data_IF_420037653648
#
_entry.id   IF_420037653648
#
_cell.length_a   1.000
_cell.length_b   1.000
_cell.length_c   1.000
_cell.angle_alpha   90.00
_cell.angle_beta   90.00
_cell.angle_gamma   90.00
#
_symmetry.space_group_name_H-M   'P 1'
#
loop_
_entity.id
_entity.type
_entity.pdbx_description
1 polymer ?
2 non-polymer ?
3 water ?
#
# COMPACT_ATOMS: atom_id res chain seq x y z
N UNK A 1 5.01 24.58 8.99
CA UNK A 1 3.92 24.66 7.97
C UNK A 1 3.87 23.40 7.11
N UNK A 2 2.74 22.71 7.16
CA UNK A 2 2.55 21.51 6.37
C UNK A 2 2.30 21.90 4.91
N UNK A 3 3.11 21.36 4.01
CA UNK A 3 2.99 21.65 2.59
C UNK A 3 2.83 20.39 1.74
N UNK A 4 2.89 19.21 2.34
CA UNK A 4 2.77 17.96 1.60
C UNK A 4 2.00 16.95 2.43
N UNK A 5 1.19 16.14 1.75
CA UNK A 5 0.42 15.07 2.38
C UNK A 5 0.66 13.80 1.59
N UNK A 6 1.24 12.79 2.24
CA UNK A 6 1.60 11.54 1.59
C UNK A 6 0.68 10.41 2.08
N UNK A 7 0.39 9.47 1.18
CA UNK A 7 -0.55 8.40 1.45
C UNK A 7 0.07 7.04 1.13
N UNK A 8 -0.23 6.05 1.95
CA UNK A 8 0.04 4.66 1.63
C UNK A 8 -0.98 4.18 0.59
N UNK A 9 -0.81 2.95 0.11
CA UNK A 9 -1.72 2.40 -0.89
C UNK A 9 -2.76 1.48 -0.26
N UNK A 10 -2.43 0.20 -0.13
CA UNK A 10 -3.39 -0.78 0.37
C UNK A 10 -3.89 -0.39 1.76
N UNK A 11 -5.20 -0.47 1.95
CA UNK A 11 -5.83 -0.12 3.21
C UNK A 11 -6.08 1.35 3.40
N UNK A 12 -5.42 2.21 2.63
CA UNK A 12 -5.61 3.66 2.71
C UNK A 12 -6.41 4.19 1.53
N UNK A 13 -5.93 3.96 0.30
CA UNK A 13 -6.63 4.42 -0.89
C UNK A 13 -7.53 3.33 -1.46
N UNK A 14 -6.98 2.14 -1.72
CA UNK A 14 -7.76 1.02 -2.25
C UNK A 14 -8.11 0.06 -1.12
N UNK A 15 -9.32 -0.50 -1.20
CA UNK A 15 -9.89 -1.24 -0.08
C UNK A 15 -9.28 -2.63 0.05
N UNK A 16 -9.03 -3.04 1.29
CA UNK A 16 -8.61 -4.40 1.56
C UNK A 16 -9.69 -5.39 1.12
N UNK A 17 -10.95 -4.99 1.21
CA UNK A 17 -12.04 -5.85 0.77
C UNK A 17 -11.94 -6.13 -0.73
N UNK A 18 -11.72 -5.08 -1.52
CA UNK A 18 -11.57 -5.27 -2.96
C UNK A 18 -10.35 -6.12 -3.30
N UNK A 19 -9.25 -5.93 -2.57
CA UNK A 19 -8.07 -6.75 -2.80
C UNK A 19 -8.35 -8.20 -2.43
N UNK A 20 -9.10 -8.44 -1.36
CA UNK A 20 -9.45 -9.81 -0.98
C UNK A 20 -10.34 -10.44 -2.04
N UNK A 21 -11.30 -9.69 -2.58
CA UNK A 21 -12.12 -10.21 -3.67
C UNK A 21 -11.27 -10.50 -4.90
N UNK A 22 -10.34 -9.59 -5.23
CA UNK A 22 -9.45 -9.82 -6.36
C UNK A 22 -8.56 -11.04 -6.11
N UNK A 23 -7.96 -11.13 -4.93
CA UNK A 23 -7.09 -12.25 -4.62
C UNK A 23 -7.81 -13.58 -4.74
N UNK A 24 -9.09 -13.63 -4.35
CA UNK A 24 -9.84 -14.87 -4.45
C UNK A 24 -10.05 -15.26 -5.90
N UNK A 25 -10.45 -14.32 -6.75
CA UNK A 25 -10.63 -14.62 -8.17
C UNK A 25 -9.31 -14.94 -8.84
N UNK A 26 -8.21 -14.39 -8.33
CA UNK A 26 -6.89 -14.75 -8.85
C UNK A 26 -6.62 -16.23 -8.61
N UNK A 27 -6.74 -16.67 -7.34
CA UNK A 27 -6.54 -18.08 -7.03
C UNK A 27 -7.53 -18.97 -7.77
N UNK A 28 -8.74 -18.47 -8.02
CA UNK A 28 -9.72 -19.24 -8.78
C UNK A 28 -9.23 -19.49 -10.20
N UNK A 29 -8.80 -18.43 -10.89
CA UNK A 29 -8.32 -18.59 -12.26
C UNK A 29 -7.05 -19.43 -12.32
N UNK A 30 -6.21 -19.37 -11.28
CA UNK A 30 -5.01 -20.19 -11.24
C UNK A 30 -5.38 -21.67 -11.14
N UNK A 31 -6.39 -21.99 -10.34
CA UNK A 31 -6.74 -23.39 -10.12
C UNK A 31 -7.67 -23.93 -11.20
N UNK A 32 -8.62 -23.12 -11.65
CA UNK A 32 -9.60 -23.61 -12.61
C UNK A 32 -10.37 -24.77 -12.01
N UNK A 33 -10.27 -25.93 -12.64
CA UNK A 33 -11.01 -27.11 -12.23
C UNK A 33 -10.25 -27.97 -11.21
N UNK A 34 -9.07 -27.53 -10.79
CA UNK A 34 -8.26 -28.33 -9.89
C UNK A 34 -9.00 -28.55 -8.58
N UNK A 35 -8.95 -29.75 -7.99
CA UNK A 35 -9.73 -30.03 -6.77
C UNK A 35 -9.08 -29.48 -5.51
N UNK A 36 -8.87 -28.17 -5.49
CA UNK A 36 -8.32 -27.47 -4.33
C UNK A 36 -9.22 -26.28 -4.02
N UNK A 37 -9.71 -26.22 -2.79
CA UNK A 37 -10.55 -25.10 -2.38
C UNK A 37 -9.78 -23.79 -2.57
N UNK A 38 -10.18 -22.93 -3.51
CA UNK A 38 -9.44 -21.68 -3.71
C UNK A 38 -9.33 -20.83 -2.46
N UNK A 39 -10.24 -21.01 -1.50
CA UNK A 39 -10.14 -20.28 -0.23
C UNK A 39 -8.97 -20.79 0.60
N UNK A 40 -8.75 -22.10 0.60
CA UNK A 40 -7.59 -22.65 1.31
C UNK A 40 -6.29 -22.19 0.65
N UNK A 41 -6.26 -22.14 -0.67
CA UNK A 41 -5.07 -21.66 -1.37
C UNK A 41 -4.79 -20.19 -1.03
N UNK A 42 -5.84 -19.39 -0.90
CA UNK A 42 -5.65 -17.98 -0.57
C UNK A 42 -5.10 -17.81 0.85
N UNK A 43 -5.71 -18.48 1.82
CA UNK A 43 -5.23 -18.39 3.20
C UNK A 43 -3.76 -18.77 3.30
N UNK A 44 -3.37 -19.87 2.65
CA UNK A 44 -1.97 -20.27 2.63
C UNK A 44 -1.12 -19.27 1.87
N UNK A 45 -1.66 -18.66 0.81
CA UNK A 45 -0.93 -17.63 0.09
C UNK A 45 -0.69 -16.41 0.97
N UNK A 46 -1.70 -16.00 1.73
CA UNK A 46 -1.54 -14.84 2.60
C UNK A 46 -0.56 -15.12 3.73
N UNK A 47 -0.56 -16.35 4.25
CA UNK A 47 0.38 -16.70 5.31
C UNK A 47 1.81 -16.65 4.82
N UNK A 48 2.08 -17.19 3.63
CA UNK A 48 3.43 -17.18 3.10
C UNK A 48 3.87 -15.77 2.73
N UNK A 49 2.95 -14.95 2.19
CA UNK A 49 3.31 -13.60 1.80
C UNK A 49 3.56 -12.73 3.03
N UNK A 50 2.77 -12.91 4.09
CA UNK A 50 3.02 -12.19 5.33
C UNK A 50 4.42 -12.50 5.86
N UNK A 51 4.80 -13.79 5.83
CA UNK A 51 6.13 -14.17 6.31
C UNK A 51 7.22 -13.57 5.42
N UNK A 52 6.97 -13.50 4.12
CA UNK A 52 7.96 -12.94 3.20
C UNK A 52 8.13 -11.43 3.43
N UNK A 53 7.02 -10.70 3.52
CA UNK A 53 7.10 -9.26 3.72
C UNK A 53 7.75 -8.91 5.05
N UNK A 54 7.59 -9.76 6.06
CA UNK A 54 8.24 -9.51 7.35
C UNK A 54 9.74 -9.67 7.24
N UNK A 55 10.21 -10.65 6.46
CA UNK A 55 11.64 -10.86 6.28
C UNK A 55 12.30 -9.73 5.51
N UNK A 56 11.54 -8.97 4.71
CA UNK A 56 12.09 -7.92 3.87
C UNK A 56 11.83 -6.52 4.40
N UNK A 57 11.08 -6.38 5.48
CA UNK A 57 10.80 -5.05 6.04
C UNK A 57 12.10 -4.34 6.36
N UNK A 58 12.22 -3.10 5.86
CA UNK A 58 13.38 -2.28 6.13
C UNK A 58 14.67 -2.74 5.48
N UNK A 59 14.61 -3.72 4.59
CA UNK A 59 15.77 -4.31 3.95
C UNK A 59 15.90 -3.86 2.50
N UNK A 60 17.04 -4.11 1.86
CA UNK A 60 17.20 -3.73 0.46
C UNK A 60 16.09 -4.28 -0.40
N UNK A 61 15.75 -3.54 -1.46
CA UNK A 61 14.62 -3.90 -2.31
C UNK A 61 14.91 -5.18 -3.09
N UNK A 62 13.88 -6.01 -3.23
CA UNK A 62 13.84 -7.14 -4.14
C UNK A 62 12.52 -7.10 -4.88
N UNK A 63 12.51 -7.32 -6.19
CA UNK A 63 11.25 -7.18 -6.94
C UNK A 63 10.13 -8.02 -6.32
N UNK A 64 9.00 -7.35 -6.03
CA UNK A 64 7.85 -8.04 -5.49
C UNK A 64 7.38 -9.16 -6.41
N UNK A 65 7.53 -8.97 -7.72
CA UNK A 65 7.17 -10.04 -8.65
C UNK A 65 7.95 -11.32 -8.35
N UNK A 66 9.24 -11.18 -8.07
CA UNK A 66 10.05 -12.36 -7.72
C UNK A 66 9.59 -12.97 -6.41
N UNK A 67 9.31 -12.13 -5.41
CA UNK A 67 8.92 -12.64 -4.10
C UNK A 67 7.60 -13.40 -4.19
N UNK A 68 6.62 -12.85 -4.92
CA UNK A 68 5.31 -13.47 -5.00
C UNK A 68 5.33 -14.69 -5.92
N UNK A 69 6.04 -14.61 -7.04
CA UNK A 69 6.18 -15.78 -7.90
C UNK A 69 6.85 -16.93 -7.15
N UNK A 70 7.77 -16.60 -6.23
CA UNK A 70 8.42 -17.64 -5.43
C UNK A 70 7.42 -18.32 -4.51
N UNK A 71 6.53 -17.55 -3.89
CA UNK A 71 5.52 -18.13 -2.99
C UNK A 71 4.58 -19.04 -3.77
N UNK A 72 4.11 -18.58 -4.93
CA UNK A 72 3.13 -19.36 -5.68
C UNK A 72 3.75 -20.58 -6.33
N UNK A 73 5.03 -20.52 -6.70
CA UNK A 73 5.71 -21.73 -7.15
C UNK A 73 5.78 -22.77 -6.03
N UNK A 74 5.98 -22.31 -4.79
CA UNK A 74 5.98 -23.24 -3.66
C UNK A 74 4.60 -23.83 -3.43
N UNK A 75 3.56 -23.01 -3.57
CA UNK A 75 2.19 -23.49 -3.37
C UNK A 75 1.79 -24.46 -4.48
N UNK A 76 2.23 -24.18 -5.72
CA UNK A 76 1.90 -25.07 -6.83
C UNK A 76 2.52 -26.44 -6.63
N UNK A 77 3.79 -26.48 -6.24
CA UNK A 77 4.45 -27.76 -5.98
C UNK A 77 3.84 -28.46 -4.76
N UNK A 78 3.39 -27.70 -3.77
CA UNK A 78 2.80 -28.29 -2.57
C UNK A 78 1.50 -29.02 -2.91
N UNK A 79 0.62 -28.39 -3.68
CA UNK A 79 -0.71 -28.92 -3.92
C UNK A 79 -0.84 -29.66 -5.24
N UNK A 80 0.13 -29.52 -6.15
CA UNK A 80 0.19 -30.34 -7.34
C UNK A 80 -0.44 -29.76 -8.59
N UNK A 81 -0.91 -28.50 -8.54
CA UNK A 81 -1.46 -27.87 -9.73
C UNK A 81 -0.35 -27.17 -10.52
N UNK A 82 -0.65 -26.87 -11.78
CA UNK A 82 0.34 -26.27 -12.66
C UNK A 82 0.61 -24.82 -12.24
N UNK A 83 1.89 -24.49 -12.07
CA UNK A 83 2.25 -23.11 -11.80
C UNK A 83 1.89 -22.25 -13.01
N UNK A 84 1.01 -21.25 -12.85
CA UNK A 84 0.68 -20.38 -13.98
C UNK A 84 1.79 -19.40 -14.28
N UNK A 85 2.42 -19.55 -15.44
CA UNK A 85 3.50 -18.65 -15.83
C UNK A 85 3.02 -17.20 -15.94
N UNK A 86 1.73 -16.99 -16.20
CA UNK A 86 1.15 -15.66 -16.29
C UNK A 86 0.55 -15.19 -14.98
N UNK A 87 1.03 -15.70 -13.84
CA UNK A 87 0.49 -15.31 -12.55
C UNK A 87 0.50 -13.80 -12.37
N UNK A 88 1.62 -13.16 -12.72
CA UNK A 88 1.74 -11.72 -12.58
C UNK A 88 0.66 -11.00 -13.38
N UNK A 89 0.49 -11.41 -14.65
CA UNK A 89 -0.54 -10.79 -15.48
C UNK A 89 -1.93 -11.01 -14.91
N UNK A 90 -2.21 -12.21 -14.41
CA UNK A 90 -3.51 -12.50 -13.82
C UNK A 90 -3.75 -11.61 -12.62
N UNK A 91 -2.74 -11.47 -11.75
CA UNK A 91 -2.88 -10.63 -10.58
C UNK A 91 -3.14 -9.17 -10.98
N UNK A 92 -2.47 -8.70 -12.03
CA UNK A 92 -2.70 -7.33 -12.50
C UNK A 92 -4.12 -7.16 -13.02
N UNK A 93 -4.57 -8.07 -13.89
CA UNK A 93 -5.89 -7.93 -14.48
C UNK A 93 -6.99 -7.95 -13.42
N UNK A 94 -6.98 -8.97 -12.56
CA UNK A 94 -8.03 -9.10 -11.56
C UNK A 94 -8.00 -7.92 -10.58
N UNK A 95 -6.80 -7.53 -10.13
CA UNK A 95 -6.69 -6.39 -9.24
C UNK A 95 -7.34 -5.14 -9.84
N UNK A 96 -7.18 -4.95 -11.16
CA UNK A 96 -7.67 -3.74 -11.81
C UNK A 96 -9.17 -3.78 -12.04
N UNK A 97 -9.75 -4.97 -12.23
CA UNK A 97 -11.18 -5.06 -12.51
C UNK A 97 -12.02 -4.97 -11.25
N UNK A 98 -11.56 -5.57 -10.16
CA UNK A 98 -12.33 -5.64 -8.92
C UNK A 98 -11.80 -4.73 -7.82
N UNK A 99 -10.61 -4.15 -7.99
CA UNK A 99 -10.14 -3.18 -7.02
C UNK A 99 -11.03 -1.96 -6.99
N UNK A 100 -11.14 -1.35 -5.80
CA UNK A 100 -12.00 -0.19 -5.62
C UNK A 100 -11.40 0.74 -4.59
N UNK A 101 -11.73 2.02 -4.71
CA UNK A 101 -11.29 3.04 -3.77
C UNK A 101 -12.30 3.18 -2.64
N UNK A 102 -11.83 3.58 -1.48
CA UNK A 102 -12.74 3.92 -0.40
C UNK A 102 -13.59 5.12 -0.81
N UNK A 103 -14.84 5.21 -0.33
CA UNK A 103 -15.78 6.18 -0.90
C UNK A 103 -15.28 7.62 -0.88
N UNK A 104 -14.36 7.98 0.02
CA UNK A 104 -13.96 9.37 0.19
C UNK A 104 -12.63 9.72 -0.45
N UNK A 105 -11.96 8.75 -1.10
CA UNK A 105 -10.60 8.97 -1.58
C UNK A 105 -10.56 10.15 -2.55
N UNK A 106 -11.34 10.06 -3.63
CA UNK A 106 -11.28 11.11 -4.66
C UNK A 106 -11.57 12.47 -4.05
N UNK A 107 -12.61 12.56 -3.22
CA UNK A 107 -12.94 13.83 -2.57
C UNK A 107 -11.75 14.38 -1.81
N UNK A 108 -11.09 13.54 -1.01
CA UNK A 108 -9.97 14.00 -0.20
C UNK A 108 -8.80 14.41 -1.09
N UNK A 109 -8.45 13.56 -2.07
CA UNK A 109 -7.33 13.87 -2.95
C UNK A 109 -7.53 15.19 -3.68
N UNK A 110 -8.76 15.50 -4.07
CA UNK A 110 -9.01 16.74 -4.79
C UNK A 110 -8.91 17.95 -3.86
N UNK A 111 -9.45 17.84 -2.65
CA UNK A 111 -9.40 18.97 -1.73
C UNK A 111 -7.97 19.31 -1.34
N UNK A 112 -7.07 18.33 -1.39
CA UNK A 112 -5.69 18.56 -1.00
C UNK A 112 -4.87 19.12 -2.15
N UNK A 113 -4.97 18.50 -3.33
CA UNK A 113 -4.17 18.94 -4.47
C UNK A 113 -4.46 20.40 -4.78
N UNK A 114 -3.43 21.10 -5.21
CA UNK A 114 -3.51 22.55 -5.41
C UNK A 114 -3.06 23.32 -4.19
N UNK A 115 -3.53 22.90 -3.00
CA UNK A 115 -3.10 23.53 -1.76
C UNK A 115 -1.78 22.94 -1.26
N UNK A 116 -1.67 21.62 -1.27
CA UNK A 116 -0.48 20.94 -0.78
C UNK A 116 0.01 19.94 -1.82
N UNK A 117 1.28 19.57 -1.69
CA UNK A 117 1.81 18.46 -2.48
C UNK A 117 1.12 17.17 -2.06
N UNK A 118 0.67 16.40 -3.03
CA UNK A 118 -0.04 15.14 -2.80
C UNK A 118 0.79 14.03 -3.39
N UNK A 119 1.21 13.09 -2.54
CA UNK A 119 2.08 12.02 -2.97
C UNK A 119 1.63 10.68 -2.41
N UNK A 120 2.16 9.63 -3.02
CA UNK A 120 1.97 8.26 -2.54
C UNK A 120 3.33 7.67 -2.22
N UNK A 121 3.38 6.88 -1.15
CA UNK A 121 4.57 6.14 -0.76
C UNK A 121 4.14 4.70 -0.50
N UNK A 122 4.65 3.76 -1.30
CA UNK A 122 4.13 2.41 -1.27
C UNK A 122 5.26 1.39 -1.40
N UNK A 123 5.08 0.26 -0.71
CA UNK A 123 5.95 -0.92 -0.86
C UNK A 123 5.40 -1.74 -2.02
N UNK A 124 5.85 -1.40 -3.22
CA UNK A 124 5.46 -2.17 -4.41
C UNK A 124 6.35 -1.75 -5.56
N UNK A 125 6.46 -2.64 -6.54
CA UNK A 125 7.18 -2.30 -7.75
C UNK A 125 6.47 -1.14 -8.44
N UNK A 126 7.26 -0.30 -9.11
CA UNK A 126 6.71 0.91 -9.70
C UNK A 126 5.69 0.59 -10.79
N UNK A 127 5.96 -0.44 -11.59
CA UNK A 127 5.04 -0.82 -12.65
C UNK A 127 3.64 -1.06 -12.11
N UNK A 128 3.52 -1.88 -11.06
CA UNK A 128 2.20 -2.24 -10.56
C UNK A 128 1.54 -1.05 -9.86
N UNK A 129 2.32 -0.22 -9.17
CA UNK A 129 1.76 0.95 -8.52
C UNK A 129 1.11 1.88 -9.54
N UNK A 130 1.80 2.11 -10.67
CA UNK A 130 1.26 2.98 -11.70
C UNK A 130 0.04 2.35 -12.37
N UNK A 131 0.14 1.08 -12.73
CA UNK A 131 -0.98 0.41 -13.39
C UNK A 131 -2.23 0.39 -12.53
N UNK A 132 -2.05 0.27 -11.21
CA UNK A 132 -3.21 0.23 -10.32
C UNK A 132 -3.81 1.61 -10.14
N UNK A 133 -2.98 2.64 -9.99
CA UNK A 133 -3.51 4.00 -9.96
C UNK A 133 -4.25 4.34 -11.24
N UNK A 134 -3.74 3.88 -12.38
CA UNK A 134 -4.43 4.12 -13.65
C UNK A 134 -5.77 3.40 -13.70
N UNK A 135 -5.80 2.13 -13.30
CA UNK A 135 -7.05 1.37 -13.34
C UNK A 135 -8.09 1.99 -12.41
N UNK A 136 -7.66 2.62 -11.33
CA UNK A 136 -8.56 3.29 -10.40
C UNK A 136 -8.84 4.74 -10.77
N UNK A 137 -8.15 5.27 -11.78
CA UNK A 137 -8.46 6.59 -12.30
C UNK A 137 -7.98 7.75 -11.46
N UNK A 138 -6.99 7.56 -10.59
CA UNK A 138 -6.53 8.59 -9.68
C UNK A 138 -5.06 8.90 -9.85
N UNK A 139 -4.42 8.41 -10.92
CA UNK A 139 -2.99 8.65 -11.09
C UNK A 139 -2.68 10.13 -11.26
N UNK A 140 -3.57 10.88 -11.90
CA UNK A 140 -3.36 12.30 -12.15
C UNK A 140 -3.59 13.16 -10.91
N UNK A 141 -4.04 12.58 -9.80
CA UNK A 141 -4.28 13.34 -8.57
C UNK A 141 -3.07 13.40 -7.66
N UNK A 142 -1.93 12.85 -8.09
CA UNK A 142 -0.73 12.82 -7.27
C UNK A 142 0.37 13.64 -7.93
N UNK A 143 1.07 14.43 -7.11
CA UNK A 143 2.24 15.16 -7.58
C UNK A 143 3.50 14.31 -7.55
N UNK A 144 3.50 13.22 -6.78
CA UNK A 144 4.66 12.34 -6.72
C UNK A 144 4.18 10.94 -6.36
N UNK A 145 4.87 9.95 -6.93
CA UNK A 145 4.63 8.54 -6.65
C UNK A 145 5.98 7.92 -6.35
N UNK A 146 6.16 7.47 -5.11
CA UNK A 146 7.45 6.99 -4.63
C UNK A 146 7.30 5.55 -4.18
N UNK A 147 8.19 4.68 -4.66
CA UNK A 147 8.09 3.25 -4.41
C UNK A 147 9.39 2.74 -3.81
N UNK A 148 9.29 1.58 -3.16
CA UNK A 148 10.48 0.92 -2.62
C UNK A 148 11.48 0.61 -3.74
N UNK A 149 10.98 0.34 -4.94
CA UNK A 149 11.87 0.06 -6.07
C UNK A 149 12.75 1.26 -6.38
N UNK A 150 12.17 2.46 -6.35
CA UNK A 150 12.95 3.67 -6.60
C UNK A 150 13.97 3.91 -5.51
N UNK A 151 13.54 3.82 -4.25
CA UNK A 151 14.42 4.14 -3.13
C UNK A 151 15.45 3.05 -2.86
N UNK A 152 15.15 1.81 -3.23
CA UNK A 152 16.08 0.71 -3.00
C UNK A 152 15.92 0.00 -1.69
N UNK A 153 14.88 0.32 -0.92
CA UNK A 153 14.67 -0.28 0.39
C UNK A 153 13.16 -0.33 0.67
N UNK A 154 12.75 -1.36 1.40
CA UNK A 154 11.36 -1.47 1.83
C UNK A 154 11.14 -0.66 3.10
N UNK A 155 9.90 -0.21 3.29
CA UNK A 155 9.53 0.40 4.55
C UNK A 155 9.79 -0.57 5.69
N UNK A 156 10.10 -0.07 6.90
CA UNK A 156 10.19 1.34 7.30
C UNK A 156 11.56 1.98 7.10
N UNK A 157 12.34 1.50 6.13
CA UNK A 157 13.62 2.12 5.88
C UNK A 157 13.42 3.60 5.56
N UNK A 158 14.23 4.50 6.13
CA UNK A 158 13.96 5.93 5.93
C UNK A 158 14.16 6.41 4.49
N UNK A 159 14.88 5.65 3.66
CA UNK A 159 15.23 6.15 2.33
C UNK A 159 14.00 6.40 1.47
N UNK A 160 12.99 5.54 1.59
CA UNK A 160 11.79 5.72 0.77
C UNK A 160 11.07 7.00 1.16
N UNK A 161 11.04 7.31 2.45
CA UNK A 161 10.47 8.58 2.89
C UNK A 161 11.36 9.75 2.49
N UNK A 162 12.67 9.62 2.70
CA UNK A 162 13.61 10.66 2.25
C UNK A 162 13.36 11.01 0.80
N UNK A 163 13.21 9.99 -0.05
CA UNK A 163 13.01 10.23 -1.48
C UNK A 163 11.68 10.94 -1.74
N UNK A 164 10.63 10.56 -1.01
CA UNK A 164 9.35 11.24 -1.16
C UNK A 164 9.47 12.72 -0.83
N UNK A 165 10.09 13.04 0.30
CA UNK A 165 10.24 14.44 0.70
C UNK A 165 11.10 15.20 -0.30
N UNK A 166 12.16 14.57 -0.80
CA UNK A 166 13.00 15.24 -1.79
C UNK A 166 12.22 15.55 -3.07
N UNK A 167 11.42 14.58 -3.54
CA UNK A 167 10.59 14.83 -4.72
C UNK A 167 9.70 16.05 -4.50
N UNK A 168 9.17 16.22 -3.29
CA UNK A 168 8.30 17.35 -3.01
C UNK A 168 9.07 18.62 -2.67
N UNK A 169 10.35 18.51 -2.33
CA UNK A 169 11.13 19.68 -1.97
C UNK A 169 10.75 20.30 -0.64
N UNK A 170 10.38 19.46 0.34
CA UNK A 170 10.00 19.94 1.66
C UNK A 170 10.77 19.16 2.71
N UNK A 171 10.83 19.74 3.91
CA UNK A 171 11.39 19.06 5.05
C UNK A 171 10.37 18.09 5.64
N UNK A 172 10.88 17.10 6.37
CA UNK A 172 9.98 16.15 7.03
C UNK A 172 8.97 16.84 7.91
N UNK A 173 9.38 17.88 8.64
CA UNK A 173 8.47 18.59 9.52
C UNK A 173 7.32 19.25 8.76
N UNK A 174 7.47 19.45 7.45
CA UNK A 174 6.44 20.08 6.63
C UNK A 174 5.56 19.05 5.92
N UNK A 175 5.62 17.78 6.31
CA UNK A 175 4.94 16.72 5.59
C UNK A 175 4.12 15.86 6.53
N UNK A 176 3.02 15.32 6.01
CA UNK A 176 2.17 14.37 6.71
C UNK A 176 2.21 13.04 5.96
N UNK A 177 2.08 11.95 6.70
CA UNK A 177 2.00 10.62 6.11
C UNK A 177 0.83 9.87 6.71
N UNK A 178 0.01 9.26 5.84
CA UNK A 178 -1.21 8.58 6.24
C UNK A 178 -1.09 7.11 5.83
N UNK A 179 -1.43 6.21 6.76
CA UNK A 179 -1.38 4.78 6.48
C UNK A 179 -2.04 4.02 7.61
N UNK A 180 -2.16 2.71 7.40
CA UNK A 180 -2.81 1.83 8.36
C UNK A 180 -1.86 0.86 9.05
N UNK A 181 -0.56 0.93 8.77
CA UNK A 181 0.42 0.03 9.38
C UNK A 181 1.23 0.78 10.42
N UNK A 182 0.98 0.58 11.72
CA UNK A 182 1.64 1.44 12.74
C UNK A 182 3.16 1.41 12.69
N UNK A 183 3.78 0.28 12.38
CA UNK A 183 5.24 0.20 12.45
C UNK A 183 5.87 0.73 11.16
N UNK A 184 5.39 0.25 10.01
CA UNK A 184 5.98 0.67 8.74
C UNK A 184 5.72 2.14 8.45
N UNK A 185 4.61 2.68 8.92
CA UNK A 185 4.17 4.01 8.53
C UNK A 185 4.49 5.06 9.59
N UNK A 186 3.85 4.97 10.76
CA UNK A 186 4.14 5.92 11.83
C UNK A 186 5.61 5.85 12.23
N UNK A 187 6.13 4.64 12.45
CA UNK A 187 7.52 4.51 12.87
C UNK A 187 8.50 4.98 11.81
N UNK A 188 8.27 4.58 10.55
CA UNK A 188 9.19 4.94 9.49
C UNK A 188 9.17 6.42 9.17
N UNK A 189 7.99 7.02 9.17
CA UNK A 189 7.87 8.45 8.86
C UNK A 189 8.31 9.33 10.03
N UNK A 190 8.16 8.83 11.26
CA UNK A 190 8.56 9.62 12.43
C UNK A 190 10.06 9.85 12.47
N UNK A 191 10.85 8.94 11.85
CA UNK A 191 12.29 9.11 11.86
C UNK A 191 12.72 10.40 11.18
N UNK A 192 11.93 10.90 10.24
CA UNK A 192 12.24 12.12 9.51
C UNK A 192 11.48 13.33 10.01
N UNK A 193 10.80 13.21 11.15
CA UNK A 193 10.04 14.33 11.68
C UNK A 193 8.72 14.59 11.00
N UNK A 194 8.23 13.66 10.18
CA UNK A 194 6.93 13.81 9.56
C UNK A 194 5.83 13.64 10.60
N UNK A 195 4.69 14.28 10.36
CA UNK A 195 3.51 14.08 11.18
C UNK A 195 2.80 12.81 10.72
N UNK A 196 2.68 11.84 11.62
CA UNK A 196 2.08 10.56 11.29
C UNK A 196 0.59 10.57 11.61
N UNK A 197 -0.22 10.11 10.66
CA UNK A 197 -1.66 9.95 10.85
C UNK A 197 -1.98 8.48 10.61
N UNK A 198 -2.41 7.79 11.66
CA UNK A 198 -2.80 6.39 11.53
C UNK A 198 -4.25 6.31 11.07
N UNK A 199 -4.51 5.46 10.07
CA UNK A 199 -5.84 5.23 9.57
C UNK A 199 -6.33 3.89 10.10
N UNK A 200 -7.29 3.93 11.01
CA UNK A 200 -7.90 2.73 11.61
C UNK A 200 -9.38 2.77 11.29
N UNK A 201 -9.72 2.31 10.08
CA UNK A 201 -11.10 2.40 9.61
C UNK A 201 -12.05 1.61 10.49
N UNK A 202 -11.62 0.45 10.98
CA UNK A 202 -12.46 -0.45 11.76
C UNK A 202 -12.15 -0.41 13.26
N UNK A 203 -11.26 0.49 13.68
CA UNK A 203 -10.93 0.57 15.10
C UNK A 203 -10.32 -0.68 15.66
N UNK A 204 -9.46 -1.34 14.89
CA UNK A 204 -8.84 -2.60 15.29
C UNK A 204 -7.40 -2.44 15.75
N UNK A 205 -6.87 -1.22 15.78
CA UNK A 205 -5.46 -0.97 16.05
C UNK A 205 -5.27 -0.10 17.28
N UNK A 206 -6.22 -0.15 18.22
CA UNK A 206 -6.15 0.73 19.40
C UNK A 206 -4.84 0.57 20.15
N UNK A 207 -4.22 -0.61 20.10
CA UNK A 207 -2.99 -0.85 20.83
C UNK A 207 -1.81 -0.05 20.31
N UNK A 208 -1.94 0.57 19.14
CA UNK A 208 -0.86 1.36 18.54
C UNK A 208 -1.20 2.85 18.45
N UNK A 209 -2.33 3.28 19.01
CA UNK A 209 -2.74 4.67 18.86
C UNK A 209 -1.78 5.62 19.56
N UNK A 210 -1.27 5.22 20.73
CA UNK A 210 -0.48 6.13 21.56
C UNK A 210 0.88 6.45 20.98
N UNK A 211 1.27 5.87 19.84
CA UNK A 211 2.56 6.18 19.22
C UNK A 211 2.44 7.11 18.02
N UNK A 212 1.37 7.01 17.24
CA UNK A 212 1.17 7.90 16.11
C UNK A 212 0.66 9.25 16.58
N UNK A 213 0.93 10.29 15.78
CA UNK A 213 0.55 11.64 16.18
C UNK A 213 -0.96 11.84 16.14
N UNK A 214 -1.63 11.25 15.15
CA UNK A 214 -3.07 11.35 15.03
C UNK A 214 -3.62 10.01 14.58
N UNK A 215 -4.90 9.78 14.88
CA UNK A 215 -5.62 8.59 14.45
C UNK A 215 -6.95 9.03 13.85
N UNK A 216 -7.28 8.49 12.68
CA UNK A 216 -8.52 8.81 11.99
C UNK A 216 -9.14 7.52 11.46
N UNK A 217 -10.46 7.54 11.31
CA UNK A 217 -11.19 6.43 10.69
C UNK A 217 -11.63 6.74 9.27
N UNK A 218 -11.49 7.99 8.83
CA UNK A 218 -11.92 8.42 7.51
C UNK A 218 -10.92 9.46 7.00
N UNK A 219 -10.54 9.35 5.73
CA UNK A 219 -9.54 10.26 5.18
C UNK A 219 -10.01 11.70 5.16
N UNK A 220 -11.32 11.95 5.23
CA UNK A 220 -11.81 13.32 5.29
C UNK A 220 -11.40 14.04 6.57
N UNK A 221 -10.92 13.31 7.58
CA UNK A 221 -10.37 13.95 8.77
C UNK A 221 -8.96 14.46 8.56
N UNK A 222 -8.28 14.02 7.51
CA UNK A 222 -6.90 14.47 7.27
C UNK A 222 -6.87 15.96 6.98
N UNK A 223 -7.81 16.45 6.15
CA UNK A 223 -7.82 17.87 5.81
C UNK A 223 -8.03 18.71 7.06
N UNK A 224 -8.85 18.22 8.00
CA UNK A 224 -9.04 18.95 9.25
C UNK A 224 -7.74 19.08 10.01
N UNK A 225 -7.01 17.97 10.17
CA UNK A 225 -5.76 17.99 10.93
C UNK A 225 -4.76 18.93 10.29
N UNK A 226 -4.64 18.90 8.97
CA UNK A 226 -3.70 19.78 8.28
C UNK A 226 -4.05 21.25 8.53
N UNK A 227 -5.35 21.56 8.66
CA UNK A 227 -5.75 22.93 8.95
C UNK A 227 -5.51 23.30 10.40
N UNK A 228 -5.82 22.38 11.32
CA UNK A 228 -5.54 22.62 12.74
C UNK A 228 -4.08 22.95 12.96
N UNK A 229 -3.17 22.29 12.23
CA UNK A 229 -1.75 22.49 12.43
C UNK A 229 -1.23 23.73 11.72
N UNK A 230 -1.81 24.09 10.58
CA UNK A 230 -1.41 25.30 9.87
C UNK A 230 -2.13 26.52 10.43
X LIG B 1 -3.54 -8.16 -5.42
X LIG B 1 -2.55 -8.80 -5.44
X LIG B 1 -2.32 -9.91 -4.43
X LIG B 1 -1.48 -8.50 -6.51
X LIG B 1 -0.34 -9.28 -6.59
X LIG B 1 0.61 -9.01 -7.56
X LIG B 1 0.42 -7.95 -8.43
X LIG B 1 -0.72 -7.18 -8.36
X LIG B 1 -1.67 -7.45 -7.38
#
# INVERSE_FOLDING_TARGET
MIRAVFFDSLGTLNSVEGAAKSHLKIMEEVLGDYPLNPKTLLDEYEKLTREAFSNYAGKPYRPLRDILEEVMRKLAEKYGFKYPENFWEISLRMSQRYGELYPEVVEVLKSLKGKYHVGMITDSDTEQAMAFLDALGIKDLFDSITTSEEAGFFKPHPRIFELALKKAGVKGEEAVYVGDNPVKDCGGSKNLGMTSILLDRKGEKREFWDKCDFIVSDLREVIKIVDELNGQGSLEHHHHHH
AC0 O1 C7 C8 C1 C2 C3 C4 C5 C6
#
